data_IF_995129713469
#
_entry.id   IF_995129713469
#
_cell.length_a   1.000
_cell.length_b   1.000
_cell.length_c   1.000
_cell.angle_alpha   90.00
_cell.angle_beta   90.00
_cell.angle_gamma   90.00
#
_symmetry.space_group_name_H-M   'P 1'
#
loop_
_entity.id
_entity.type
_entity.pdbx_description
1 polymer ?
#
# COMPACT_ATOMS: atom_id res chain seq x y z
N UNK A 1 -29.53 5.89 -2.13
CA UNK A 1 -27.80 6.65 -2.31
C UNK A 1 -27.22 7.43 -1.50
N UNK A 2 -26.80 6.56 -0.50
CA UNK A 2 -26.29 7.40 0.73
C UNK A 2 -24.86 8.20 0.18
N UNK A 3 -24.36 9.15 -0.34
CA UNK A 3 -23.60 9.93 -0.40
C UNK A 3 -22.39 9.47 0.67
N UNK A 4 -21.38 9.27 0.00
CA UNK A 4 -20.00 9.00 0.79
C UNK A 4 -19.37 10.69 1.44
N UNK A 5 -19.84 10.55 2.92
CA UNK A 5 -19.32 11.77 3.09
C UNK A 5 -17.91 11.70 2.90
N UNK A 6 -17.10 12.67 1.81
CA UNK A 6 -15.23 12.58 1.62
C UNK A 6 -15.01 13.39 2.92
N UNK A 7 -14.47 12.64 3.87
CA UNK A 7 -14.22 12.97 4.89
C UNK A 7 -13.02 13.96 4.33
N UNK A 8 -12.84 15.23 4.14
CA UNK A 8 -11.56 15.97 4.04
C UNK A 8 -10.79 16.13 4.97
N UNK A 9 -9.74 15.57 3.97
CA UNK A 9 -8.39 15.59 5.63
C UNK A 9 -7.52 16.81 5.50
N UNK A 10 -7.59 17.42 6.12
CA UNK A 10 -6.44 19.11 6.60
C UNK A 10 -5.37 18.59 7.35
N UNK A 11 -4.36 19.36 7.50
CA UNK A 11 -3.43 19.64 8.16
C UNK A 11 -3.21 21.26 7.95
N UNK A 12 -3.83 21.79 9.19
CA UNK A 12 -3.75 23.59 9.21
C UNK A 12 -4.80 23.60 8.37
N UNK A 13 -4.17 24.98 7.23
CA UNK A 13 -4.75 25.43 5.93
C UNK A 13 -4.94 24.42 4.56
N UNK A 14 -3.90 23.58 4.96
CA UNK A 14 -3.76 22.06 3.61
C UNK A 14 -4.71 21.25 3.82
N UNK A 15 -5.41 21.31 2.30
CA UNK A 15 -6.46 20.04 2.34
C UNK A 15 -5.06 19.03 1.49
N UNK A 16 -5.32 17.42 1.91
CA UNK A 16 -4.32 16.49 2.00
C UNK A 16 -4.99 15.73 0.63
N UNK A 17 -3.90 15.51 -0.44
CA UNK A 17 -4.67 14.90 -1.85
C UNK A 17 -4.44 13.59 -1.39
N UNK A 18 -5.96 12.48 -1.97
CA UNK A 18 -5.95 11.55 -1.83
C UNK A 18 -4.60 10.96 -2.74
N UNK A 19 -4.57 9.56 -2.13
CA UNK A 19 -3.51 9.03 -2.58
C UNK A 19 -4.07 6.89 -3.07
N UNK A 20 -3.38 6.69 -3.83
CA UNK A 20 -3.57 5.07 -3.90
C UNK A 20 -2.53 4.56 -4.01
N UNK A 21 -2.36 3.32 -2.46
CA UNK A 21 -1.71 2.41 -2.94
C UNK A 21 -1.23 1.33 -3.81
N UNK A 22 0.00 1.20 -4.18
CA UNK A 22 0.84 0.14 -5.30
C UNK A 22 1.92 -0.78 -4.80
N UNK A 23 1.12 -1.90 -4.59
CA UNK A 23 1.58 -3.06 -3.98
C UNK A 23 1.71 -3.82 -5.39
N UNK A 24 2.53 -4.91 -5.13
CA UNK A 24 3.19 -5.85 -6.13
C UNK A 24 3.62 -7.28 -5.72
N UNK A 25 2.35 -8.56 -5.70
CA UNK A 25 3.34 -9.90 -4.86
C UNK A 25 3.33 -10.77 -5.89
N UNK A 26 4.20 -11.85 -5.66
CA UNK A 26 4.38 -12.71 -6.53
C UNK A 26 4.42 -14.33 -5.70
N UNK A 27 4.72 -15.21 -6.58
CA UNK A 27 4.36 -17.03 -5.28
C UNK A 27 5.39 -17.09 -4.77
N UNK A 28 6.18 -16.16 -4.49
CA UNK A 28 7.12 -16.45 -3.27
C UNK A 28 7.58 -15.79 -2.17
N UNK A 29 6.51 -14.78 -2.41
CA UNK A 29 6.57 -14.26 -1.04
C UNK A 29 6.09 -14.61 0.26
N UNK A 30 5.79 -14.70 1.53
CA UNK A 30 5.83 -15.26 2.62
C UNK A 30 4.50 -14.50 3.19
N UNK A 31 3.70 -15.57 3.48
CA UNK A 31 2.30 -14.83 3.97
C UNK A 31 2.25 -13.95 4.83
N UNK A 32 2.67 -14.54 6.24
CA UNK A 32 2.80 -13.62 7.07
C UNK A 32 3.52 -11.89 6.56
N UNK A 33 4.52 -11.77 5.85
CA UNK A 33 5.14 -10.32 5.09
C UNK A 33 4.12 -9.95 5.03
N UNK A 34 3.10 -10.66 3.78
CA UNK A 34 2.36 -9.98 2.84
C UNK A 34 1.25 -10.17 3.52
N UNK A 35 0.74 -10.19 4.71
CA UNK A 35 -0.15 -9.76 5.71
C UNK A 35 0.09 -8.64 6.31
N UNK A 36 0.86 -8.56 6.89
CA UNK A 36 1.58 -7.37 7.80
C UNK A 36 1.65 -6.28 6.66
N UNK A 37 2.53 -6.22 5.87
CA UNK A 37 2.56 -4.88 4.62
C UNK A 37 1.33 -4.73 4.49
N UNK A 38 0.26 -5.03 3.59
CA UNK A 38 -0.91 -5.08 3.69
C UNK A 38 -1.40 -3.82 4.97
N UNK A 39 -1.73 -4.61 5.39
CA UNK A 39 -2.26 -4.40 7.18
C UNK A 39 -1.53 -2.65 7.82
N UNK A 40 -0.15 -2.64 7.33
CA UNK A 40 0.60 -1.48 7.67
C UNK A 40 0.45 -0.28 7.16
N UNK A 41 -0.48 -0.72 5.50
CA UNK A 41 -0.67 0.04 4.69
C UNK A 41 -2.13 0.83 4.73
N UNK A 42 -3.38 0.11 5.12
CA UNK A 42 -4.40 0.16 5.18
C UNK A 42 -4.91 0.52 6.49
N UNK A 43 -3.93 0.65 7.47
CA UNK A 43 -4.03 1.41 8.59
C UNK A 43 -3.22 2.79 9.22
N UNK A 44 -2.67 3.25 7.77
CA UNK A 44 -2.25 4.40 7.85
C UNK A 44 -3.02 5.48 8.88
N UNK A 45 -2.29 6.37 9.65
CA UNK A 45 -3.33 7.36 10.08
C UNK A 45 -4.14 8.59 9.37
N UNK A 46 -3.32 8.55 7.83
CA UNK A 46 -4.28 8.93 6.62
C UNK A 46 -4.13 7.53 5.88
N UNK A 47 -5.27 6.93 5.83
CA UNK A 47 -5.62 6.13 5.12
C UNK A 47 -5.89 6.30 3.76
N UNK A 48 -5.93 5.33 2.41
CA UNK A 48 -5.26 5.41 1.57
C UNK A 48 -7.03 5.52 0.89
N UNK A 49 -7.60 6.52 -0.23
CA UNK A 49 -8.68 6.21 -0.75
C UNK A 49 -8.84 4.88 -1.97
N UNK A 50 -7.74 4.63 -2.38
CA UNK A 50 -7.87 3.56 -3.36
C UNK A 50 -6.20 2.73 -3.10
N UNK A 51 -6.54 1.40 -2.85
CA UNK A 51 -5.49 0.02 -3.13
C UNK A 51 -5.42 -0.74 -4.18
N UNK A 52 -4.35 -0.94 -4.88
CA UNK A 52 -4.17 -1.92 -6.17
C UNK A 52 -2.93 -2.96 -5.91
N UNK A 53 -3.55 -3.53 -5.84
CA UNK A 53 -2.37 -5.21 -5.51
C UNK A 53 -2.19 -6.10 -6.86
N UNK A 54 -1.10 -5.94 -7.45
CA UNK A 54 -1.15 -6.74 -8.46
C UNK A 54 -0.51 -7.59 -8.13
N UNK A 55 -0.92 -8.74 -8.57
CA UNK A 55 -0.78 -10.69 -8.34
C UNK A 55 0.30 -10.80 -9.87
N UNK A 56 1.50 -10.81 -9.67
CA UNK A 56 1.94 -10.98 -10.49
C UNK A 56 2.61 -12.23 -10.82
N UNK A 57 1.65 -13.16 -11.91
CA UNK A 57 1.47 -15.08 -11.75
C UNK A 57 0.79 -15.10 -10.49
N UNK A 58 0.57 -16.85 -11.01
CA UNK A 58 -0.46 -17.43 -9.76
C UNK A 58 -0.06 -17.35 -8.27
N UNK A 59 -0.56 -17.22 -7.22
CA UNK A 59 -0.17 -16.81 -6.44
C UNK A 59 -0.31 -18.22 -5.68
N UNK A 60 0.49 -18.75 -4.11
CA UNK A 60 0.14 -19.91 -3.35
C UNK A 60 -1.25 -19.69 -3.05
N UNK A 61 -1.77 -21.49 -2.77
CA UNK A 61 -3.10 -21.01 -1.75
C UNK A 61 -3.49 -19.89 -0.69
N UNK A 62 -1.96 -20.39 0.39
CA UNK A 62 -2.22 -19.41 1.54
C UNK A 62 -2.16 -17.73 1.03
N UNK A 63 -1.10 -17.25 -0.22
CA UNK A 63 -1.15 -16.31 -0.58
C UNK A 63 -2.62 -15.08 -0.87
N UNK A 64 -3.01 -16.86 -1.45
CA UNK A 64 -4.79 -16.32 -2.12
C UNK A 64 -5.67 -16.09 -0.95
N UNK A 65 -5.58 -16.67 0.40
CA UNK A 65 -6.14 -16.23 1.29
C UNK A 65 -6.20 -15.35 1.77
N UNK A 66 -5.07 -14.90 2.47
CA UNK A 66 -4.90 -13.40 2.63
C UNK A 66 -5.24 -12.61 1.87
N UNK A 67 -4.57 -12.40 0.42
CA UNK A 67 -5.42 -11.70 -0.30
C UNK A 67 -7.22 -11.47 -0.68
N UNK A 68 -7.60 -12.97 -0.62
CA UNK A 68 -9.08 -12.47 -0.57
C UNK A 68 -9.76 -11.91 0.82
N UNK A 69 -9.17 -12.30 1.65
CA UNK A 69 -9.67 -11.47 3.09
C UNK A 69 -10.27 -10.10 3.17
N UNK A 70 -8.83 -9.39 2.91
CA UNK A 70 -8.22 -7.95 2.19
C UNK A 70 -9.37 -7.77 1.54
N UNK A 71 -10.04 -8.43 -0.11
CA UNK A 71 -10.51 -8.09 -0.70
C UNK A 71 -11.90 -7.63 -0.16
N UNK A 72 -12.63 -8.99 1.04
CA UNK A 72 -13.92 -8.97 1.12
C UNK A 72 -13.94 -7.75 1.84
N UNK A 73 -12.90 -7.71 3.05
CA UNK A 73 -12.69 -6.25 4.08
C UNK A 73 -12.77 -5.14 3.56
N UNK A 74 -11.97 -4.66 2.18
CA UNK A 74 -11.73 -3.42 2.04
C UNK A 74 -12.03 -3.32 0.43
N UNK A 75 -13.25 -3.92 0.25
CA UNK A 75 -14.23 -4.17 -1.19
C UNK A 75 -14.27 -3.07 -1.84
N UNK A 76 -14.00 -1.61 -0.95
CA UNK A 76 -14.66 -0.63 -1.81
C UNK A 76 -13.70 0.31 -2.20
N UNK A 77 -12.54 -0.05 -1.50
CA UNK A 77 -10.75 0.47 -2.05
C UNK A 77 -9.87 -0.34 -2.46
N UNK A 78 -10.22 -1.84 -1.96
CA UNK A 78 -8.81 -2.59 -2.52
C UNK A 78 -9.45 -3.04 -3.96
N UNK A 79 -8.33 -3.08 -4.71
CA UNK A 79 -8.50 -3.97 -5.75
C UNK A 79 -7.49 -4.44 -6.78
N UNK A 80 -8.04 -5.70 -7.30
CA UNK A 80 -6.98 -6.87 -7.34
C UNK A 80 -6.16 -6.89 -9.03
N UNK A 81 -5.64 -6.40 -9.77
CA UNK A 81 -4.88 -6.67 -10.62
C UNK A 81 -4.39 -7.85 -11.08
N UNK A 82 -4.74 -8.93 -11.58
CA UNK A 82 -4.43 -10.22 -11.77
C UNK A 82 -3.52 -10.09 -13.09
N UNK A 83 -2.01 -10.89 -13.00
CA UNK A 83 -1.11 -11.15 -14.15
C UNK A 83 -0.96 -12.67 -14.41
N UNK A 84 -1.38 -13.17 -15.76
CA UNK A 84 -1.40 -14.78 -15.89
C UNK A 84 0.36 -15.53 -15.74
N UNK A 85 1.11 -14.80 -15.77
CA UNK A 85 2.29 -15.20 -15.46
C UNK A 85 3.40 -14.41 -15.01
N UNK A 86 3.89 -14.81 -14.44
CA UNK A 86 5.06 -13.74 -13.95
C UNK A 86 6.28 -12.78 -14.75
N UNK A 87 5.74 -12.08 -14.44
CA UNK A 87 6.46 -10.53 -15.59
C UNK A 87 7.77 -9.76 -14.95
N UNK A 88 7.75 -9.55 -13.80
CA UNK A 88 8.53 -8.95 -12.95
C UNK A 88 8.12 -7.77 -12.64
N UNK A 89 8.56 -7.57 -11.11
CA UNK A 89 8.49 -6.32 -10.25
C UNK A 89 7.64 -5.32 -11.57
N UNK A 90 9.25 -4.74 -12.12
CA UNK A 90 8.51 -3.03 -13.08
C UNK A 90 7.59 -3.61 -14.22
N UNK A 91 6.85 -4.37 -14.74
CA UNK A 91 6.25 -4.69 -15.44
C UNK A 91 4.67 -4.60 -14.50
N UNK A 92 4.79 -5.37 -13.85
CA UNK A 92 3.83 -5.21 -12.76
C UNK A 92 3.52 -4.23 -12.04
N UNK A 93 4.30 -3.34 -11.82
CA UNK A 93 3.82 -1.92 -11.41
C UNK A 93 3.27 -0.48 -12.61
N UNK A 94 3.93 -1.35 -14.01
CA UNK A 94 3.32 -0.41 -15.02
C UNK A 94 2.16 -1.00 -14.83
N UNK A 95 1.60 -2.24 -14.66
CA UNK A 95 -0.12 -2.54 -15.13
C UNK A 95 -0.97 -2.42 -14.20
N UNK A 96 -0.02 -2.19 -12.28
CA UNK A 96 -0.61 -1.21 -11.43
C UNK A 96 -0.90 -0.07 -11.86
N UNK A 97 -0.16 0.76 -11.99
CA UNK A 97 -0.28 1.76 -12.13
C UNK A 97 -1.64 2.71 -12.74
N UNK A 98 -1.99 1.92 -14.23
CA UNK A 98 -3.18 2.39 -15.10
C UNK A 98 -4.26 1.56 -14.43
N UNK A 99 -4.57 1.02 -13.19
CA UNK A 99 -5.18 0.59 -12.35
C UNK A 99 -5.90 1.96 -11.14
N UNK A 100 -4.51 2.27 -10.78
CA UNK A 100 -4.73 3.56 -9.66
C UNK A 100 -5.61 4.68 -10.24
N UNK A 101 -6.98 5.00 -9.42
CA UNK A 101 -7.49 6.30 -9.24
C UNK A 101 -6.99 7.52 -8.81
N UNK A 102 -5.78 7.66 -8.14
CA UNK A 102 -5.55 8.84 -7.58
C UNK A 102 -4.04 9.13 -8.13
N UNK A 103 -3.94 10.34 -8.55
CA UNK A 103 -2.84 11.00 -9.29
C UNK A 103 -1.31 10.94 -8.16
N UNK A 104 -1.65 10.65 -6.63
CA UNK A 104 -0.80 10.59 -6.27
C UNK A 104 -0.84 8.94 -5.66
N UNK A 105 0.44 8.25 -6.22
CA UNK A 105 0.62 6.71 -5.84
C UNK A 105 1.93 6.50 -4.21
N UNK A 106 1.20 5.66 -4.21
CA UNK A 106 2.26 4.75 -2.55
C UNK A 106 3.11 3.54 -3.36
N UNK A 107 4.02 4.05 -3.73
CA UNK A 107 4.63 2.23 -3.78
C UNK A 107 5.18 1.85 -2.24
N UNK A 108 4.67 0.23 -2.51
CA UNK A 108 4.85 -0.59 -1.35
C UNK A 108 5.22 -1.67 -1.43
N UNK A 109 6.38 -2.00 -1.30
CA UNK A 109 6.39 -3.83 -1.40
C UNK A 109 5.92 -4.71 -0.35
N UNK A 110 5.62 -5.84 -0.90
CA UNK A 110 5.22 -7.01 0.12
C UNK A 110 5.64 -7.54 1.20
N UNK A 111 6.94 -7.47 1.30
CA UNK A 111 7.78 -7.64 2.71
C UNK A 111 8.31 -6.36 3.42
N UNK A 112 7.61 -5.45 3.54
CA UNK A 112 7.72 -4.09 3.95
C UNK A 112 6.67 -4.13 4.52
N UNK A 113 7.00 -2.53 6.14
CA UNK A 113 6.36 -2.50 7.28
C UNK A 113 6.01 -1.00 6.95
N UNK A 114 5.02 -0.17 6.80
CA UNK A 114 4.69 1.36 6.66
C UNK A 114 4.66 1.59 8.40
N UNK A 115 5.33 2.46 8.85
CA UNK A 115 4.61 3.33 9.94
C UNK A 115 3.84 4.06 9.69
N UNK A 116 3.09 4.44 10.48
CA UNK A 116 1.78 4.74 10.71
C UNK A 116 1.42 6.00 10.16
N UNK A 117 2.08 7.09 10.29
CA UNK A 117 2.56 7.78 10.39
C UNK A 117 3.07 8.52 8.42
N UNK A 118 3.27 7.62 7.69
CA UNK A 118 4.54 7.51 6.42
C UNK A 118 3.34 8.27 5.88
N UNK A 119 2.62 8.07 5.14
CA UNK A 119 1.43 8.60 4.41
C UNK A 119 1.05 10.02 4.56
N UNK A 120 0.41 10.03 5.74
CA UNK A 120 0.31 11.42 6.12
C UNK A 120 1.33 12.38 6.16
N UNK A 121 2.60 12.49 6.55
CA UNK A 121 3.67 13.35 6.05
C UNK A 121 4.31 13.46 5.22
N UNK A 122 3.84 12.21 3.94
CA UNK A 122 4.18 12.46 2.82
C UNK A 122 3.21 13.30 2.22
N UNK A 123 1.79 12.81 2.21
CA UNK A 123 0.75 13.90 1.39
C UNK A 123 0.34 15.36 1.97
N UNK A 124 0.90 15.46 3.35
CA UNK A 124 1.40 16.60 3.93
C UNK A 124 2.54 17.44 2.85
N UNK A 125 3.38 17.17 2.67
CA UNK A 125 4.06 17.54 1.91
C UNK A 125 4.28 17.87 0.68
N UNK A 126 3.35 16.91 0.34
CA UNK A 126 2.84 17.29 -1.22
C UNK A 126 2.05 18.60 -1.30
N UNK A 127 0.96 18.50 0.00
CA UNK A 127 0.08 19.99 -0.03
C UNK A 127 0.61 21.03 0.00
N UNK A 128 2.22 21.01 1.20
CA UNK A 128 2.69 22.63 1.66
C UNK A 128 3.58 22.54 0.44
N UNK A 129 4.13 21.67 -0.79
CA UNK A 129 5.16 21.98 -1.50
C UNK A 129 4.68 21.45 -2.88
N UNK A 130 4.12 21.92 -3.79
CA UNK A 130 3.10 21.21 -5.03
C UNK A 130 4.06 21.04 -6.28
N UNK A 131 5.68 21.55 -5.85
CA UNK A 131 6.23 21.35 -6.76
C UNK A 131 7.26 20.01 -7.16
N UNK A 132 6.82 19.05 -5.78
CA UNK A 132 7.66 18.13 -5.95
C UNK A 132 7.00 16.93 -6.57
N UNK A 133 7.64 16.17 -7.32
CA UNK A 133 7.14 15.12 -8.25
C UNK A 133 7.66 13.50 -7.59
N UNK A 134 8.33 13.76 -6.77
CA UNK A 134 8.62 12.51 -5.58
C UNK A 134 9.11 13.10 -4.47
N UNK A 135 8.70 11.63 -3.26
CA UNK A 135 9.16 11.77 -1.88
C UNK A 135 9.35 10.33 -1.50
N UNK A 136 10.96 10.36 -1.06
CA UNK A 136 11.02 9.19 -0.59
C UNK A 136 10.85 9.38 1.37
N UNK A 137 11.27 8.15 1.65
CA UNK A 137 11.38 8.15 3.35
C UNK A 137 12.49 7.50 3.39
N UNK A 138 12.89 7.46 5.03
CA UNK A 138 13.76 6.83 5.22
C UNK A 138 13.76 4.97 5.30
N UNK A 139 14.31 4.54 5.60
CA UNK A 139 14.00 3.09 5.79
C UNK A 139 15.26 2.63 6.68
N UNK A 140 14.85 1.51 8.11
CA UNK A 140 15.96 1.12 8.80
C UNK A 140 14.95 -0.72 8.60
N UNK A 141 16.27 -1.19 7.91
CA UNK A 141 16.54 -2.73 7.91
C UNK A 141 16.45 -3.34 9.51
N UNK A 142 15.46 -4.58 9.61
CA UNK A 142 14.77 -5.15 10.73
C UNK A 142 15.08 -6.84 10.22
N UNK A 143 15.80 -7.36 11.27
CA UNK A 143 15.33 -8.81 11.75
C UNK A 143 14.15 -9.33 12.26
N UNK A 144 13.53 -10.32 11.84
CA UNK A 144 12.46 -11.02 13.04
C UNK A 144 13.62 -11.83 13.84
N UNK A 145 14.57 -12.29 13.38
CA UNK A 145 15.15 -12.71 14.97
C UNK A 145 15.46 -12.49 15.76
N UNK A 146 15.87 -10.63 15.96
CA UNK A 146 16.39 -9.60 16.65
C UNK A 146 15.17 -8.60 17.53
N UNK A 147 13.91 -9.04 16.79
CA UNK A 147 12.49 -8.28 17.43
C UNK A 147 12.56 -9.25 18.95
N UNK A 148 12.78 -10.65 18.62
CA UNK A 148 13.07 -11.57 20.34
C UNK A 148 13.96 -11.59 20.72
N UNK A 149 15.10 -10.56 20.84
CA UNK A 149 16.14 -10.86 21.49
C UNK A 149 16.21 -9.33 22.63
N UNK A 150 15.12 -8.61 22.19
CA UNK A 150 15.11 -7.72 23.14
C UNK A 150 14.42 -7.28 24.39
N UNK A 151 14.31 -8.46 24.64
CA UNK A 151 13.16 -8.55 26.39
C UNK A 151 14.13 -9.29 27.48
N UNK A 152 15.67 -9.46 27.34
CA UNK A 152 16.28 -10.00 28.01
C UNK A 152 17.02 -8.55 29.16
#
# INVERSE_FOLDING_TARGET
MQGRDFMTYRVGKYTLPEYSVLMSVYDRELPENLNESLESMLMQSYPPSDFVLVCDGKLTCELNIIVKSFQDEFKHIFHIVQIDENVGVGKAYNEGIKACKCDYIVKMDSDDISLPNRCLKQMTLFAVKPKLDIIGTYVEEFDTCLLYTSDA
#
